data_IF_243452436692
#
_entry.id   IF_243452436692
#
_cell.length_a   1.000
_cell.length_b   1.000
_cell.length_c   1.000
_cell.angle_alpha   90.00
_cell.angle_beta   90.00
_cell.angle_gamma   90.00
#
_symmetry.space_group_name_H-M   'P 1'
#
loop_
_entity.id
_entity.type
_entity.pdbx_description
1 polymer ?
#
# COMPACT_ATOMS: atom_id res chain seq x y z
N UNK A 1 29.27 -6.20 21.16
CA UNK A 1 27.75 -6.10 20.18
C UNK A 1 26.78 -5.75 20.79
N UNK A 2 26.13 -4.15 19.75
CA UNK A 2 25.06 -3.07 20.38
C UNK A 2 23.98 -3.87 19.57
N UNK A 3 23.15 -4.45 20.02
CA UNK A 3 21.48 -4.42 19.86
C UNK A 3 21.06 -3.38 19.16
N UNK A 4 21.04 -2.87 17.65
CA UNK A 4 20.29 -1.54 17.70
C UNK A 4 18.66 -2.08 17.68
N UNK A 5 18.32 -1.83 18.76
CA UNK A 5 16.69 -2.14 18.52
C UNK A 5 15.93 -1.28 17.56
N UNK A 6 15.41 -1.96 16.60
CA UNK A 6 14.34 -1.89 15.84
C UNK A 6 13.05 -1.10 16.29
N UNK A 7 13.23 0.17 16.39
CA UNK A 7 12.05 0.88 16.75
C UNK A 7 10.86 0.41 15.99
N UNK A 8 9.93 -0.39 16.73
CA UNK A 8 8.46 -0.98 16.21
C UNK A 8 7.74 0.52 16.27
N UNK A 9 7.73 1.09 15.08
CA UNK A 9 7.16 1.76 14.88
C UNK A 9 5.35 1.39 14.37
N UNK A 10 4.86 1.19 15.54
CA UNK A 10 3.54 0.67 15.55
C UNK A 10 2.55 1.96 14.96
N UNK A 11 2.54 2.51 13.83
CA UNK A 11 1.08 3.07 13.10
C UNK A 11 0.19 2.26 13.69
N UNK A 12 -0.85 2.38 14.19
CA UNK A 12 -1.99 1.86 14.36
C UNK A 12 -2.39 1.31 13.31
N UNK A 13 -2.51 0.22 12.54
CA UNK A 13 -3.19 -0.30 10.85
C UNK A 13 -5.03 -0.07 10.83
N UNK A 14 -5.31 1.47 10.36
CA UNK A 14 -6.32 1.70 10.29
C UNK A 14 -7.38 1.06 8.83
N UNK A 15 -6.72 0.51 8.27
CA UNK A 15 -7.41 -0.27 7.10
C UNK A 15 -7.02 -1.57 6.84
N UNK A 16 -6.31 -2.53 7.82
CA UNK A 16 -5.67 -3.69 7.59
C UNK A 16 -3.97 -3.36 7.37
N UNK A 17 -3.44 -4.62 7.94
CA UNK A 17 -1.75 -3.85 8.07
C UNK A 17 -1.28 -4.12 6.56
N UNK A 18 -1.49 -4.66 5.55
CA UNK A 18 -1.18 -4.40 4.21
C UNK A 18 -2.13 -3.54 3.74
N UNK A 19 -2.93 -3.27 3.40
CA UNK A 19 -3.44 -1.41 2.83
C UNK A 19 -2.57 -0.78 3.43
N UNK A 20 -2.24 -0.43 4.93
CA UNK A 20 -1.67 0.82 5.65
C UNK A 20 -0.14 0.53 4.93
N UNK A 21 0.32 -0.51 4.71
CA UNK A 21 2.41 -0.87 4.49
C UNK A 21 1.76 -0.59 2.53
N UNK A 22 0.74 -0.53 2.14
CA UNK A 22 0.69 -0.11 0.33
C UNK A 22 0.55 1.72 0.71
N UNK A 23 -0.54 1.78 1.27
CA UNK A 23 -0.39 3.52 1.11
C UNK A 23 0.68 4.35 1.63
N UNK A 24 1.63 3.49 2.50
CA UNK A 24 2.84 4.30 3.24
C UNK A 24 3.55 4.50 2.34
N UNK A 25 3.95 3.14 1.68
CA UNK A 25 4.79 3.03 0.77
C UNK A 25 5.04 3.97 -0.80
N UNK A 26 3.09 3.44 -1.37
CA UNK A 26 3.03 4.87 -2.69
C UNK A 26 2.86 6.47 -2.27
N UNK A 27 2.78 6.22 -1.18
CA UNK A 27 2.98 8.21 -0.66
C UNK A 27 4.56 8.71 -0.58
N UNK A 28 5.13 7.99 0.20
CA UNK A 28 6.66 8.10 0.29
C UNK A 28 7.12 8.16 -1.02
N UNK A 29 6.75 7.26 -1.65
CA UNK A 29 7.49 7.13 -3.81
C UNK A 29 7.00 8.30 -4.49
N UNK A 30 5.85 8.11 -4.71
CA UNK A 30 5.42 8.37 -5.77
C UNK A 30 4.78 9.62 -5.45
N UNK A 31 5.05 10.35 -4.04
CA UNK A 31 4.09 11.74 -3.66
C UNK A 31 3.17 11.99 -4.62
N UNK A 32 1.89 11.22 -4.65
CA UNK A 32 0.82 11.20 -5.42
C UNK A 32 -0.20 12.49 -5.12
N UNK A 33 -0.95 13.16 -6.55
CA UNK A 33 -2.00 14.21 -6.09
C UNK A 33 -2.99 13.57 -4.97
N UNK A 34 -3.52 12.21 -5.97
CA UNK A 34 -4.57 11.27 -5.50
C UNK A 34 -4.00 10.02 -5.66
N UNK A 35 -4.51 9.24 -4.32
CA UNK A 35 -4.14 8.06 -3.93
C UNK A 35 -5.30 7.28 -2.96
N UNK A 36 -6.14 6.01 -3.75
CA UNK A 36 -7.30 5.44 -3.58
C UNK A 36 -6.73 4.03 -3.51
N UNK A 37 -7.05 3.26 -2.10
CA UNK A 37 -6.55 1.78 -1.98
C UNK A 37 -7.41 1.22 -1.61
N UNK A 38 -8.32 0.13 -2.20
CA UNK A 38 -9.26 -0.74 -1.41
C UNK A 38 -8.90 -2.44 -1.55
N UNK A 39 -9.31 -3.02 -0.64
CA UNK A 39 -8.77 -4.50 -0.52
C UNK A 39 -10.35 -5.08 -1.15
N UNK A 40 -10.04 -6.01 -1.94
CA UNK A 40 -11.15 -6.65 -2.76
C UNK A 40 -10.88 -7.80 -2.01
N UNK A 41 -10.06 -8.62 -0.67
CA UNK A 41 -10.29 -9.71 -0.86
C UNK A 41 -11.38 -10.63 -0.34
N UNK A 42 -12.38 -10.13 -0.24
CA UNK A 42 -13.78 -10.91 0.09
C UNK A 42 -14.88 -10.48 -1.36
N UNK A 43 -14.02 -10.13 -2.40
CA UNK A 43 -14.86 -10.71 -3.61
C UNK A 43 -13.98 -11.43 -5.11
N UNK A 44 -13.49 -12.09 -3.57
CA UNK A 44 -12.53 -13.47 -4.27
C UNK A 44 -12.55 -14.82 -3.37
N UNK A 45 -12.57 -16.11 -3.98
CA UNK A 45 -13.17 -17.07 -3.35
C UNK A 45 -11.32 -16.92 -3.03
N UNK A 46 -11.55 -17.67 -1.31
CA UNK A 46 -10.13 -17.79 -0.86
C UNK A 46 -10.58 -17.25 1.23
N UNK A 47 -9.88 -16.61 1.59
CA UNK A 47 -9.77 -16.93 3.45
C UNK A 47 -10.04 -15.09 3.55
N UNK A 48 -10.83 -15.10 3.95
CA UNK A 48 -11.42 -13.00 3.77
C UNK A 48 -9.97 -12.82 4.14
N UNK A 49 -9.28 -12.63 5.29
CA UNK A 49 -8.23 -12.31 6.35
C UNK A 49 -6.94 -12.08 5.64
N UNK A 50 -6.53 -12.91 4.84
CA UNK A 50 -5.70 -12.70 3.79
C UNK A 50 -5.09 -11.66 3.04
N UNK A 51 -5.61 -10.55 3.18
CA UNK A 51 -5.66 -9.19 2.46
C UNK A 51 -4.56 -9.40 1.27
N UNK A 52 -5.13 -10.28 0.07
CA UNK A 52 -4.86 -10.29 -1.09
C UNK A 52 -4.49 -9.67 -2.08
N UNK A 53 -6.05 -9.44 -2.36
CA UNK A 53 -6.59 -8.70 -3.22
C UNK A 53 -6.91 -7.19 -3.23
N UNK A 54 -6.24 -6.29 -4.19
CA UNK A 54 -6.19 -4.79 -3.85
C UNK A 54 -6.46 -4.04 -5.34
N UNK A 55 -7.50 -3.27 -5.27
CA UNK A 55 -7.96 -2.45 -6.55
C UNK A 55 -7.21 -1.10 -5.67
N UNK A 56 -6.04 -0.12 -6.50
CA UNK A 56 -5.52 0.82 -6.46
C UNK A 56 -5.43 1.93 -7.88
N UNK A 57 -5.82 2.94 -7.36
CA UNK A 57 -5.63 3.85 -7.96
C UNK A 57 -5.06 5.43 -7.74
N UNK A 58 -3.94 5.75 -8.38
CA UNK A 58 -3.02 6.58 -8.13
C UNK A 58 -2.82 7.77 -9.43
N UNK A 59 -2.91 9.07 -8.72
CA UNK A 59 -2.41 9.95 -9.56
C UNK A 59 -0.75 10.78 -9.46
N UNK A 60 0.09 10.87 -10.33
CA UNK A 60 1.05 11.12 -9.95
C UNK A 60 1.96 11.76 -11.09
N UNK A 61 2.71 12.71 -11.20
CA UNK A 61 3.77 12.69 -12.32
C UNK A 61 4.72 12.19 -12.52
N UNK A 62 5.13 11.24 -11.52
CA UNK A 62 6.20 10.02 -12.18
C UNK A 62 5.15 9.08 -13.05
N UNK A 63 4.47 8.86 -13.25
CA UNK A 63 4.03 8.34 -14.35
C UNK A 63 4.27 9.09 -16.24
N UNK A 64 4.35 10.39 -16.00
CA UNK A 64 4.46 11.35 -16.95
C UNK A 64 5.68 10.93 -18.33
N UNK A 65 4.67 10.45 -19.39
CA UNK A 65 6.11 9.97 -20.26
C UNK A 65 5.97 8.31 -20.18
N UNK A 66 5.59 7.64 -18.93
CA UNK A 66 5.75 6.38 -18.96
C UNK A 66 4.56 5.51 -19.95
N UNK A 67 4.52 4.01 -20.61
CA UNK A 67 3.58 3.23 -21.02
C UNK A 67 3.12 2.34 -19.94
N UNK A 68 1.89 2.16 -20.19
CA UNK A 68 1.03 1.13 -19.27
C UNK A 68 2.05 0.63 -18.34
N UNK A 69 2.82 -0.26 -19.00
CA UNK A 69 3.67 -1.59 -18.38
C UNK A 69 4.59 -1.12 -17.65
N UNK A 70 5.50 -0.14 -17.76
CA UNK A 70 6.44 0.54 -16.96
C UNK A 70 6.56 0.02 -15.74
#
# INVERSE_FOLDING_TARGET
MLLARRAIHTCVAWYGPVKDRIIQRLRAEFKPTHLEVECESENHAGRRDDERHFYVQIVSNNFEGLQTVQ
#
